data_IF_101511093277
#
_entry.id   IF_101511093277
#
_cell.length_a   1.000
_cell.length_b   1.000
_cell.length_c   1.000
_cell.angle_alpha   90.00
_cell.angle_beta   90.00
_cell.angle_gamma   90.00
#
_symmetry.space_group_name_H-M   'P 1'
#
loop_
_entity.id
_entity.type
_entity.pdbx_description
1 polymer ?
#
# COMPACT_ATOMS: atom_id res chain seq x y z
N UNK A 1 2.36 -6.03 -8.88
CA UNK A 1 0.93 -6.10 -8.25
C UNK A 1 0.83 -7.17 -9.18
N UNK A 2 -0.15 -8.33 -8.97
CA UNK A 2 -0.65 -8.74 -9.42
C UNK A 2 -2.54 -8.55 -10.50
N UNK A 3 -2.55 -9.26 -11.44
CA UNK A 3 -4.51 -8.58 -11.60
C UNK A 3 -5.21 -9.15 -10.44
N UNK A 4 -5.32 -9.99 -9.66
CA UNK A 4 -6.24 -10.57 -9.09
C UNK A 4 -6.18 -9.58 -7.51
N UNK A 5 -4.67 -9.17 -7.35
CA UNK A 5 -4.45 -7.85 -6.03
C UNK A 5 -4.55 -6.46 -6.42
N UNK A 6 -4.67 -6.15 -7.82
CA UNK A 6 -4.55 -5.30 -8.00
C UNK A 6 -6.34 -4.93 -8.31
N UNK A 7 -7.18 -5.68 -9.01
CA UNK A 7 -8.12 -5.77 -8.90
C UNK A 7 -9.03 -5.39 -7.44
N UNK A 8 -8.46 -6.41 -6.63
CA UNK A 8 -9.13 -6.29 -5.21
C UNK A 8 -9.13 -4.53 -4.65
N UNK A 9 -7.60 -4.35 -4.63
CA UNK A 9 -7.14 -3.17 -4.28
C UNK A 9 -7.83 -2.08 -4.76
N UNK A 10 -8.64 -1.73 -6.35
CA UNK A 10 -8.89 -1.21 -6.45
C UNK A 10 -10.81 -1.47 -6.16
N UNK A 11 -11.01 -2.38 -5.91
CA UNK A 11 -12.31 -2.85 -5.00
C UNK A 11 -12.60 -1.98 -4.12
N UNK A 12 -11.36 -2.41 -3.31
CA UNK A 12 -11.23 -2.18 -1.64
C UNK A 12 -11.27 0.08 -1.65
N UNK A 13 -10.32 0.70 -2.63
CA UNK A 13 -10.90 2.09 -2.91
C UNK A 13 -12.23 2.47 -3.11
N UNK A 14 -12.73 1.75 -3.98
CA UNK A 14 -14.05 2.03 -4.11
C UNK A 14 -14.84 2.22 -2.93
N UNK A 15 -14.88 1.06 -2.44
CA UNK A 15 -15.74 0.36 -1.31
C UNK A 15 -15.63 1.66 -0.05
N UNK A 16 -14.44 1.47 0.04
CA UNK A 16 -14.38 3.31 0.97
C UNK A 16 -14.53 4.52 0.57
N UNK A 17 -14.74 5.12 -0.52
CA UNK A 17 -15.20 6.07 -1.52
C UNK A 17 -13.44 6.86 -1.54
N UNK A 18 -12.34 6.07 -1.91
CA UNK A 18 -11.35 6.85 -0.96
C UNK A 18 -10.57 7.72 -1.91
N UNK A 19 -10.33 9.27 -1.52
CA UNK A 19 -10.20 10.18 -1.89
C UNK A 19 -8.72 10.53 -1.92
N UNK A 20 -8.06 10.47 -0.98
CA UNK A 20 -6.48 10.34 -0.36
C UNK A 20 -5.54 9.15 -0.04
N UNK A 21 -4.86 9.16 -1.46
CA UNK A 21 -4.17 7.74 -1.23
C UNK A 21 -2.52 7.63 -1.22
N UNK A 22 -2.14 6.75 -0.03
CA UNK A 22 -0.24 6.83 -0.46
C UNK A 22 -0.46 5.38 -0.95
N UNK A 23 0.23 5.27 -1.78
CA UNK A 23 1.40 3.90 -2.42
C UNK A 23 2.52 4.04 -1.84
N UNK A 24 3.06 3.08 -1.53
CA UNK A 24 4.91 2.26 -1.27
C UNK A 24 4.94 1.45 -1.94
N UNK A 25 6.43 1.85 -3.12
CA UNK A 25 6.24 0.83 -4.18
C UNK A 25 5.79 1.32 -5.26
N UNK A 26 5.54 2.20 -6.36
CA UNK A 26 4.97 2.63 -7.30
C UNK A 26 5.65 1.53 -8.59
N UNK A 27 6.56 1.29 -8.85
CA UNK A 27 7.15 0.32 -9.76
C UNK A 27 7.03 0.82 -10.85
N UNK A 28 6.28 -0.15 -11.71
CA UNK A 28 5.86 0.07 -13.20
C UNK A 28 4.59 1.14 -12.95
N UNK A 29 4.23 1.29 -12.09
CA UNK A 29 2.88 2.25 -12.46
C UNK A 29 1.68 1.61 -12.52
N UNK A 30 1.81 0.51 -12.49
CA UNK A 30 0.41 -1.16 -12.47
C UNK A 30 0.06 -0.83 -11.66
N UNK A 31 0.16 -0.76 -10.34
CA UNK A 31 -0.19 -0.77 -9.37
C UNK A 31 -1.14 0.42 -9.10
N UNK A 32 -0.05 1.77 -9.36
CA UNK A 32 -1.29 3.10 -9.45
C UNK A 32 -2.49 3.30 -9.95
N UNK A 33 -2.46 2.47 -11.50
CA UNK A 33 -3.44 2.42 -12.55
C UNK A 33 -4.41 1.64 -12.31
N UNK A 34 -4.58 0.44 -11.03
CA UNK A 34 -5.26 -0.40 -10.54
C UNK A 34 -6.19 0.54 -9.27
N UNK A 35 -5.31 1.44 -8.30
CA UNK A 35 -5.74 2.20 -7.70
C UNK A 35 -6.60 3.47 -8.05
N UNK A 36 -6.09 4.25 -9.47
CA UNK A 36 -6.77 5.30 -10.27
C UNK A 36 -8.61 5.02 -10.25
N UNK A 37 -8.68 3.68 -10.49
CA UNK A 37 -9.77 3.58 -11.48
C UNK A 37 -10.68 3.18 -10.27
N UNK A 38 -10.54 2.97 -8.79
CA UNK A 38 -11.03 2.79 -7.75
C UNK A 38 -11.47 4.13 -6.88
N UNK A 39 -10.33 5.05 -7.14
CA UNK A 39 -9.94 6.04 -6.38
C UNK A 39 -11.65 7.06 -6.89
N UNK A 40 -11.86 8.27 -6.15
CA UNK A 40 -13.45 8.89 -6.57
C UNK A 40 -12.18 9.75 -7.73
N UNK A 41 -13.22 10.32 -8.40
CA UNK A 41 -12.96 11.04 -9.75
C UNK A 41 -11.85 12.45 -8.88
N UNK A 42 -12.15 12.81 -7.90
CA UNK A 42 -11.47 13.99 -7.39
C UNK A 42 -9.92 13.48 -6.57
N UNK A 43 -10.07 12.48 -6.37
CA UNK A 43 -9.13 11.60 -5.47
C UNK A 43 -7.56 12.05 -6.15
N UNK A 44 -6.67 11.51 -5.30
CA UNK A 44 -5.37 11.87 -5.69
C UNK A 44 -4.78 10.74 -4.89
N UNK A 45 -3.69 10.09 -5.86
CA UNK A 45 -2.49 9.01 -5.07
C UNK A 45 -1.13 9.49 -5.49
N UNK A 46 -0.61 9.78 -3.45
CA UNK A 46 0.79 9.69 -4.14
C UNK A 46 1.43 8.73 -3.33
N UNK A 47 2.43 8.63 -4.95
CA UNK A 47 3.36 7.20 -5.25
C UNK A 47 4.45 7.49 -4.54
N UNK A 48 5.09 6.59 -3.83
CA UNK A 48 6.36 6.67 -3.59
C UNK A 48 7.55 5.53 -3.74
N UNK A 49 8.15 5.92 -4.37
CA UNK A 49 9.54 4.96 -4.61
C UNK A 49 10.58 5.32 -4.71
N UNK A 50 11.98 5.07 -4.41
CA UNK A 50 13.52 5.22 -4.28
C UNK A 50 13.69 5.60 -5.47
N UNK A 51 13.50 4.32 -6.49
CA UNK A 51 13.95 4.03 -7.33
C UNK A 51 13.75 4.68 -8.98
N UNK A 52 14.69 5.80 -9.03
CA UNK A 52 14.01 7.18 -10.47
C UNK A 52 13.96 6.11 -11.63
N UNK A 53 13.89 5.54 -12.30
CA UNK A 53 13.69 4.17 -13.11
C UNK A 53 12.15 3.79 -12.81
N UNK A 54 11.94 3.53 -11.35
CA UNK A 54 10.44 2.97 -11.39
C UNK A 54 9.25 4.32 -11.96
N UNK A 55 9.86 5.47 -11.32
CA UNK A 55 9.14 6.72 -11.41
C UNK A 55 9.14 7.10 -12.66
N UNK A 56 10.16 7.20 -13.39
CA UNK A 56 9.86 7.49 -14.98
C UNK A 56 9.38 6.54 -16.02
N UNK A 57 9.24 5.16 -15.73
CA UNK A 57 8.62 3.89 -16.17
C UNK A 57 7.04 4.96 -16.37
N UNK A 58 6.68 5.03 -14.45
CA UNK A 58 5.05 4.95 -13.79
C UNK A 58 4.78 6.36 -15.08
N UNK A 59 5.24 7.09 -14.43
CA UNK A 59 4.71 8.17 -15.40
C UNK A 59 4.42 8.34 -16.93
N UNK A 60 5.35 7.78 -17.65
CA UNK A 60 4.96 7.33 -18.63
C UNK A 60 3.62 6.10 -19.02
N UNK A 61 3.45 5.24 -18.81
CA UNK A 61 2.60 4.25 -18.41
C UNK A 61 0.97 5.34 -18.49
N UNK A 62 1.18 6.18 -16.83
CA UNK A 62 -0.11 6.80 -16.82
C UNK A 62 -0.31 7.92 -17.87
N UNK A 63 0.22 8.21 -18.41
CA UNK A 63 0.48 9.35 -19.72
C UNK A 63 -0.36 8.57 -20.65
N UNK A 64 0.43 7.42 -21.38
CA UNK A 64 -0.16 6.75 -22.07
C UNK A 64 -1.58 5.88 -22.20
N UNK A 65 -2.08 6.08 -20.14
CA UNK A 65 -3.36 5.63 -20.51
C UNK A 65 -4.11 6.34 -19.94
N UNK A 66 -3.99 7.68 -20.48
CA UNK A 66 -4.82 9.20 -20.87
C UNK A 66 -5.34 9.79 -18.95
N UNK A 67 -4.53 9.69 -18.45
CA UNK A 67 -4.46 9.56 -16.68
C UNK A 67 -4.31 11.59 -16.56
N UNK A 68 -5.07 12.68 -15.97
CA UNK A 68 -4.70 13.31 -15.90
C UNK A 68 -3.67 13.79 -14.65
N UNK A 69 -3.00 14.43 -14.77
CA UNK A 69 -1.18 14.95 -14.10
C UNK A 69 -2.11 15.52 -12.54
N UNK A 70 -3.37 15.74 -12.46
CA UNK A 70 -3.79 16.37 -11.31
C UNK A 70 -4.26 15.23 -10.34
N UNK A 71 -4.09 13.99 -10.74
CA UNK A 71 -4.74 12.85 -10.23
C UNK A 71 -3.40 12.03 -9.53
N UNK A 72 -2.45 12.02 -9.44
CA UNK A 72 -1.47 11.42 -9.00
C UNK A 72 -0.33 12.58 -8.97
N UNK A 73 0.72 12.05 -7.55
CA UNK A 73 1.89 12.51 -7.14
C UNK A 73 3.31 10.87 -7.43
N UNK A 74 3.87 11.77 -8.34
CA UNK A 74 4.87 10.57 -7.91
C UNK A 74 6.23 11.36 -7.73
N UNK A 75 6.92 10.67 -6.51
CA UNK A 75 7.85 11.21 -5.43
C UNK A 75 9.13 9.98 -5.48
N UNK A 76 10.05 10.49 -5.89
CA UNK A 76 11.44 9.46 -5.79
C UNK A 76 12.10 10.04 -4.76
N UNK A 77 11.62 9.23 -3.37
CA UNK A 77 12.34 9.78 -2.16
C UNK A 77 12.37 8.22 -1.21
N UNK A 78 13.18 8.03 -0.09
CA UNK A 78 12.60 7.38 0.83
C UNK A 78 11.22 7.19 0.95
N UNK A 79 10.66 6.31 1.56
CA UNK A 79 9.16 6.38 1.63
C UNK A 79 9.12 6.72 3.18
N UNK A 80 9.73 6.31 4.10
CA UNK A 80 9.98 6.59 4.97
C UNK A 80 9.91 8.04 5.24
N UNK A 81 11.17 8.74 4.90
CA UNK A 81 10.95 10.10 5.15
C UNK A 81 9.81 11.01 4.38
N UNK A 82 9.07 10.79 3.06
CA UNK A 82 7.89 11.26 3.02
C UNK A 82 7.13 11.46 3.66
N UNK A 83 6.27 9.60 4.35
CA UNK A 83 4.89 9.53 5.29
C UNK A 83 5.37 10.40 6.64
N UNK A 84 6.39 10.23 6.93
CA UNK A 84 6.96 11.43 8.27
C UNK A 84 6.35 12.96 7.95
N UNK A 85 6.46 13.66 6.53
CA UNK A 85 5.62 15.22 6.42
C UNK A 85 4.45 15.27 5.82
N UNK A 86 3.71 13.61 5.87
CA UNK A 86 2.73 13.64 5.65
C UNK A 86 1.54 13.93 6.80
N UNK A 87 0.28 14.83 6.66
CA UNK A 87 -0.72 15.29 7.72
C UNK A 87 -1.20 13.74 7.68
N UNK A 88 -1.35 14.56 9.35
CA UNK A 88 -2.27 13.07 10.37
C UNK A 88 -3.68 12.67 10.00
N UNK A 89 -3.96 11.62 9.86
CA UNK A 89 -5.57 11.35 9.55
C UNK A 89 -5.95 12.23 8.72
N UNK A 90 -5.12 12.30 7.00
CA UNK A 90 -5.41 13.03 6.54
C UNK A 90 -5.76 11.45 5.21
N UNK A 91 -5.34 11.13 5.15
CA UNK A 91 -5.65 9.68 4.19
C UNK A 91 -6.42 8.53 4.16
N UNK A 92 -7.25 7.85 3.49
CA UNK A 92 -8.27 7.21 3.41
C UNK A 92 -7.64 5.74 3.03
N UNK A 93 -6.41 5.41 2.48
CA UNK A 93 -5.86 4.15 2.46
C UNK A 93 -4.27 4.69 2.15
N UNK A 94 -3.35 3.20 2.53
CA UNK A 94 -1.99 3.07 2.66
C UNK A 94 -2.00 1.91 1.69
N UNK A 95 -1.44 1.59 0.79
CA UNK A 95 -0.90 0.73 -0.42
C UNK A 95 0.50 0.15 0.25
N UNK A 96 0.94 -0.81 0.51
CA UNK A 96 2.34 -1.04 1.29
C UNK A 96 3.06 -2.38 -0.05
N UNK A 97 4.15 -2.04 -1.09
CA UNK A 97 4.96 -3.09 -1.42
C UNK A 97 6.08 -2.73 -1.67
N UNK A 98 6.32 -1.78 -0.49
CA UNK A 98 8.03 -1.52 -0.34
C UNK A 98 8.41 -2.64 0.32
N UNK A 99 9.94 -2.77 1.07
CA UNK A 99 10.84 -3.33 1.57
C UNK A 99 10.07 -4.09 3.01
N UNK A 100 9.78 -5.33 3.08
CA UNK A 100 9.38 -5.62 4.15
C UNK A 100 10.00 -5.51 5.17
N UNK A 101 11.77 -5.21 5.31
CA UNK A 101 12.56 -4.76 6.56
C UNK A 101 11.86 -3.43 7.34
N UNK A 102 11.40 -3.12 6.78
CA UNK A 102 10.71 -1.55 7.37
C UNK A 102 9.35 -1.50 7.64
N UNK A 103 8.58 -2.38 7.33
CA UNK A 103 6.96 -2.69 7.49
C UNK A 103 6.70 -2.05 8.88
N UNK A 104 7.23 -2.03 10.18
CA UNK A 104 6.97 -1.90 11.33
C UNK A 104 6.64 -0.23 11.65
N UNK A 105 7.58 -0.03 10.71
CA UNK A 105 7.65 1.41 10.81
C UNK A 105 6.42 1.80 9.77
N UNK A 106 6.22 1.61 9.17
CA UNK A 106 5.32 1.75 8.04
C UNK A 106 3.63 1.44 8.56
N UNK A 107 3.65 0.69 9.52
CA UNK A 107 2.64 0.19 10.17
C UNK A 107 2.33 1.09 11.24
N UNK A 108 3.34 1.85 12.01
CA UNK A 108 3.10 3.52 12.93
C UNK A 108 3.05 4.28 12.03
N UNK A 109 3.55 4.70 11.24
CA UNK A 109 3.57 5.76 10.26
C UNK A 109 1.82 5.58 9.74
N UNK A 110 1.63 4.79 9.37
CA UNK A 110 0.18 4.48 8.34
C UNK A 110 -0.91 4.64 9.62
N UNK A 111 -0.99 4.38 10.63
CA UNK A 111 -1.86 4.76 12.01
C UNK A 111 -1.42 5.85 12.02
N UNK A 112 -0.66 6.63 11.76
CA UNK A 112 -0.79 8.27 12.22
C UNK A 112 -1.25 9.03 11.35
N UNK A 113 -1.33 8.46 9.83
CA UNK A 113 -1.78 9.12 8.75
C UNK A 113 -3.09 9.07 8.18
N UNK A 114 -3.09 7.45 8.54
CA UNK A 114 -4.69 7.10 8.33
C UNK A 114 -6.11 8.14 8.78
N UNK A 115 -6.86 7.84 8.56
CA UNK A 115 -8.27 8.55 9.20
C UNK A 115 -8.94 7.42 10.09
N UNK A 116 -9.68 7.47 11.10
CA UNK A 116 -10.31 6.28 11.48
C UNK A 116 -11.55 6.11 10.49
N UNK A 117 -11.27 4.48 10.09
CA UNK A 117 -11.96 3.48 9.18
C UNK A 117 -11.27 3.58 8.14
N UNK A 118 -10.12 4.50 8.11
CA UNK A 118 -8.88 4.31 7.14
C UNK A 118 -8.27 2.77 6.84
N UNK A 119 -7.74 2.80 5.64
CA UNK A 119 -7.35 0.69 5.44
C UNK A 119 -5.65 1.10 5.16
N UNK A 120 -5.04 0.32 5.94
CA UNK A 120 -3.40 0.13 5.35
C UNK A 120 -3.81 -1.15 4.79
N UNK A 121 -3.26 -1.54 2.89
CA UNK A 121 -3.41 -3.08 3.00
C UNK A 121 -1.69 -3.33 2.35
N UNK A 122 -1.30 -4.60 2.67
CA UNK A 122 -0.05 -4.78 2.70
C UNK A 122 -0.29 -5.68 1.58
N UNK A 123 0.18 -5.40 0.21
CA UNK A 123 0.36 -6.40 -0.81
C UNK A 123 1.59 -6.98 -0.89
N UNK A 124 1.18 -8.41 -1.65
CA UNK A 124 2.12 -9.61 -1.32
C UNK A 124 2.41 -10.16 -0.05
N UNK A 125 1.67 -10.25 1.03
CA UNK A 125 1.81 -10.49 2.14
C UNK A 125 2.46 -12.33 2.09
N UNK A 126 2.20 -12.53 1.56
CA UNK A 126 3.07 -14.54 1.50
C UNK A 126 4.49 -14.68 0.85
N UNK A 127 4.83 -13.57 0.67
CA UNK A 127 6.46 -13.08 0.29
C UNK A 127 6.49 -14.58 -0.86
N UNK A 128 5.84 -14.65 -1.38
CA UNK A 128 6.14 -15.76 -2.60
C UNK A 128 5.38 -16.55 -2.17
N UNK A 129 4.79 -17.21 -1.20
CA UNK A 129 4.18 -18.22 -0.36
C UNK A 129 5.10 -18.71 0.78
N UNK A 130 5.98 -18.15 0.72
CA UNK A 130 7.15 -18.51 2.28
C UNK A 130 6.74 -17.91 3.49
N UNK A 131 5.69 -17.14 3.38
CA UNK A 131 4.90 -16.80 5.33
C UNK A 131 4.78 -17.77 6.07
N UNK A 132 3.69 -18.25 4.70
CA UNK A 132 2.74 -19.30 5.84
C UNK A 132 3.76 -21.14 6.13
N UNK A 133 5.42 -21.10 5.21
CA UNK A 133 6.54 -21.81 6.16
C UNK A 133 6.91 -21.48 6.90
N UNK A 134 6.84 -22.21 7.78
CA UNK A 134 8.09 -21.76 9.15
C UNK A 134 9.15 -22.05 9.07
N UNK A 135 9.58 -23.25 8.06
CA UNK A 135 11.05 -23.00 7.88
C UNK A 135 11.49 -22.05 6.94
N UNK A 136 11.00 -21.23 6.51
CA UNK A 136 11.24 -19.95 6.20
C UNK A 136 11.79 -19.25 6.97
N UNK A 137 13.30 -18.68 6.83
CA UNK A 137 13.68 -17.81 8.04
C UNK A 137 14.60 -16.26 7.33
N UNK A 138 14.50 -16.17 6.19
CA UNK A 138 15.34 -14.72 5.66
C UNK A 138 14.01 -13.77 6.17
N UNK A 139 15.40 -12.55 6.11
CA UNK A 139 14.44 -11.46 7.27
C UNK A 139 13.03 -11.67 6.69
N UNK A 140 13.18 -10.79 4.89
CA UNK A 140 11.77 -10.21 4.94
C UNK A 140 10.90 -10.96 4.94
N UNK A 141 10.80 -12.72 5.15
CA UNK A 141 9.38 -13.33 5.56
C UNK A 141 9.41 -13.32 6.91
N UNK A 142 10.67 -13.11 7.86
CA UNK A 142 10.31 -12.82 8.91
C UNK A 142 9.92 -11.52 9.24
N UNK A 143 10.12 -10.49 9.08
CA UNK A 143 9.50 -9.00 8.77
C UNK A 143 8.29 -9.32 8.45
N UNK A 144 7.39 -9.48 7.07
CA UNK A 144 6.03 -9.98 7.09
C UNK A 144 5.30 -10.74 8.10
N UNK A 145 5.66 -12.03 8.57
CA UNK A 145 5.19 -12.83 9.64
C UNK A 145 4.67 -12.04 10.94
N UNK A 146 6.22 -11.52 11.79
CA UNK A 146 5.86 -10.86 12.89
C UNK A 146 5.37 -9.23 12.31
N UNK A 147 4.86 -8.97 11.68
CA UNK A 147 4.12 -7.37 11.32
C UNK A 147 2.19 -8.33 11.22
N UNK A 148 2.60 -9.32 10.58
CA UNK A 148 0.86 -9.88 10.77
C UNK A 148 0.59 -10.10 12.21
N UNK A 149 1.57 -10.71 13.33
CA UNK A 149 1.70 -10.88 14.49
C UNK A 149 1.08 -9.51 15.46
N UNK A 150 1.91 -8.81 14.82
CA UNK A 150 1.87 -7.01 15.89
C UNK A 150 0.94 -6.75 15.56
N UNK A 151 0.21 -6.86 14.25
CA UNK A 151 -1.33 -5.97 13.39
C UNK A 151 -2.11 -7.32 14.44
N UNK A 152 -1.92 -8.19 14.55
CA UNK A 152 -3.11 -9.38 15.25
C UNK A 152 -3.20 -9.49 17.17
N UNK A 153 -1.88 -8.58 17.15
CA UNK A 153 -2.06 -8.20 18.96
C UNK A 153 -2.32 -6.73 18.93
N UNK A 154 -2.73 -5.98 17.89
CA UNK A 154 -3.81 -4.27 18.33
C UNK A 154 -4.40 -4.61 17.83
N UNK A 155 -5.38 -5.30 18.64
CA UNK A 155 -6.34 -5.80 17.99
C UNK A 155 -7.52 -4.70 18.58
N UNK A 156 -7.74 -3.82 19.17
CA UNK A 156 -8.06 -2.65 20.25
C UNK A 156 -7.66 -1.26 19.34
N UNK A 157 -6.98 -1.26 18.43
CA UNK A 157 -6.23 -0.34 17.13
C UNK A 157 -6.70 -0.67 16.05
N UNK A 158 -6.28 -2.03 15.49
CA UNK A 158 -6.98 -2.45 14.19
C UNK A 158 -7.15 -3.84 14.10
N UNK A 159 -8.67 -3.52 13.15
CA UNK A 159 -9.25 -4.67 12.55
C UNK A 159 -8.71 -5.01 11.70
N UNK A 160 -8.37 -5.98 11.18
CA UNK A 160 -7.52 -7.18 10.38
C UNK A 160 -8.22 -8.29 9.54
N UNK A 161 -8.25 -8.38 8.35
CA UNK A 161 -8.59 -9.22 7.26
C UNK A 161 -7.26 -9.65 6.60
N UNK A 162 -7.03 -10.97 6.29
CA UNK A 162 -5.82 -11.65 5.74
C UNK A 162 -6.65 -12.09 4.29
N UNK A 163 -6.45 -12.17 2.78
CA UNK A 163 -6.87 -12.50 1.91
C UNK A 163 -6.45 -13.01 0.65
N UNK A 164 -6.55 -14.09 0.47
CA UNK A 164 -5.57 -15.62 -0.49
C UNK A 164 -5.69 -14.61 -1.47
N UNK A 165 -6.24 -13.38 -2.07
CA UNK A 165 -5.78 -13.07 -3.48
C UNK A 165 -4.32 -12.49 -4.09
N UNK A 166 -4.29 -13.26 -5.02
CA UNK A 166 -2.53 -12.56 -5.30
C UNK A 166 -1.46 -13.84 -4.76
N UNK A 167 -0.38 -12.98 -4.39
CA UNK A 167 0.23 -13.45 -3.37
C UNK A 167 -0.20 -13.07 -1.75
N UNK A 168 -1.46 -13.02 -1.65
CA UNK A 168 -2.46 -12.32 -0.21
C UNK A 168 -2.29 -11.02 -0.29
N UNK A 169 -3.64 -10.45 0.01
CA UNK A 169 -3.61 -9.06 0.47
C UNK A 169 -3.99 -8.37 2.35
N UNK A 170 -2.56 -8.39 2.99
CA UNK A 170 -3.82 -8.05 4.29
C UNK A 170 -4.16 -6.70 4.44
N UNK A 171 -4.98 -6.63 4.94
CA UNK A 171 -6.00 -5.03 5.25
C UNK A 171 -5.78 -5.11 6.76
N UNK A 172 -5.83 -4.11 6.92
CA UNK A 172 -5.67 -3.14 8.31
C UNK A 172 -6.49 -2.25 8.75
N UNK A 173 -7.59 -2.01 9.00
CA UNK A 173 -8.22 -1.00 9.09
C UNK A 173 -8.14 -0.19 10.37
N UNK A 174 -8.31 1.39 10.75
CA UNK A 174 -8.01 1.61 12.02
C UNK A 174 -9.61 2.50 12.88
N UNK A 175 -9.30 1.31 13.52
CA UNK A 175 -10.49 1.76 14.46
C UNK A 175 -10.19 3.05 15.25
#
# INVERSE_FOLDING_TARGET
TTPGSGAYLRYIASLISAQSVVEIGTGSGVGTLWLLKGVMSSGVITSIDPEVQHSQIAKQVLIDADIPANRYRLITSEYLEVMRKLADRAYDLVVFRGSPEDILDVIDESHRILRVGGILAIDHFYGGGKVPDPAQRDPKTVALRDAGKFLKSQHETWSISLNPIGDAVLLATKL
#
